data_IF_556578031358
#
_entry.id   IF_556578031358
#
_cell.length_a   1.000
_cell.length_b   1.000
_cell.length_c   1.000
_cell.angle_alpha   90.00
_cell.angle_beta   90.00
_cell.angle_gamma   90.00
#
_symmetry.space_group_name_H-M   'P 1'
#
loop_
_entity.id
_entity.type
_entity.pdbx_description
1 polymer ?
#
# COMPACT_ATOMS: atom_id res chain seq x y z
N UNK A 1 -20.42 26.23 22.14
CA UNK A 1 -21.05 24.51 21.54
C UNK A 1 -19.38 24.32 20.23
N UNK A 2 -18.53 23.58 20.94
CA UNK A 2 -17.27 23.62 19.83
C UNK A 2 -17.34 22.67 18.71
N UNK A 3 -17.69 23.13 17.94
CA UNK A 3 -18.13 22.06 16.41
C UNK A 3 -16.33 21.86 16.15
N UNK A 4 -15.91 20.84 16.85
CA UNK A 4 -14.69 19.77 16.65
C UNK A 4 -15.28 19.28 15.25
N UNK A 5 -14.34 19.61 14.19
CA UNK A 5 -14.26 19.49 12.90
C UNK A 5 -14.03 17.80 13.48
N UNK A 6 -14.40 17.24 13.72
CA UNK A 6 -14.39 15.30 13.49
C UNK A 6 -13.31 14.72 11.95
N UNK A 7 -12.12 15.45 12.06
CA UNK A 7 -11.36 14.82 10.45
C UNK A 7 -12.11 12.97 10.53
N UNK A 8 -12.62 12.82 9.82
CA UNK A 8 -12.72 11.35 9.69
C UNK A 8 -11.71 10.62 9.19
N UNK A 9 -11.06 11.31 8.52
CA UNK A 9 -9.93 10.62 7.38
C UNK A 9 -8.56 11.21 7.31
N UNK A 10 -7.46 10.32 7.30
CA UNK A 10 -6.15 10.93 7.07
C UNK A 10 -6.52 10.91 5.37
N UNK A 11 -6.45 10.11 4.85
CA UNK A 11 -6.56 10.17 3.07
C UNK A 11 -7.82 9.42 2.77
N UNK A 12 -8.53 9.97 1.65
CA UNK A 12 -9.13 9.07 0.58
C UNK A 12 -9.00 9.17 -0.60
N UNK A 13 -9.35 7.38 -1.13
CA UNK A 13 -8.41 7.09 -2.50
C UNK A 13 -9.97 6.87 -3.20
N UNK A 14 -10.49 7.73 -3.97
CA UNK A 14 -11.27 8.56 -5.19
C UNK A 14 -11.65 7.60 -6.27
N UNK A 15 -12.78 7.14 -6.49
CA UNK A 15 -13.05 6.85 -7.47
C UNK A 15 -12.77 5.25 -7.79
N UNK A 16 -12.15 4.18 -6.50
CA UNK A 16 -11.52 3.50 -7.12
C UNK A 16 -12.49 2.01 -7.70
N UNK A 17 -11.98 1.59 -8.50
CA UNK A 17 -12.33 -0.16 -8.70
C UNK A 17 -11.43 -0.85 -8.12
N UNK A 18 -11.95 -1.54 -6.92
CA UNK A 18 -11.11 -2.33 -5.85
C UNK A 18 -11.46 -3.81 -6.65
N UNK A 19 -10.05 -4.27 -6.70
CA UNK A 19 -9.74 -5.83 -6.79
C UNK A 19 -9.42 -6.58 -5.94
N UNK A 20 -10.08 -7.30 -5.28
CA UNK A 20 -9.72 -8.27 -4.14
C UNK A 20 -9.55 -9.50 -4.61
N UNK A 21 -8.98 -10.99 -3.82
CA UNK A 21 -8.83 -12.11 -4.60
C UNK A 21 -10.15 -12.64 -5.55
N UNK A 22 -11.50 -12.09 -4.72
CA UNK A 22 -13.10 -12.66 -4.96
C UNK A 22 -13.81 -12.22 -5.89
N UNK A 23 -13.82 -10.42 -5.84
CA UNK A 23 -14.45 -9.32 -6.19
C UNK A 23 -13.89 -8.37 -6.92
N UNK A 24 -14.94 -7.40 -7.69
CA UNK A 24 -14.12 -6.24 -8.53
C UNK A 24 -15.59 -5.29 -8.21
N UNK A 25 -15.15 -4.37 -7.24
CA UNK A 25 -16.66 -2.95 -6.92
C UNK A 25 -15.97 -1.75 -6.91
N UNK A 26 -17.07 -1.12 -6.87
CA UNK A 26 -16.15 0.55 -6.95
C UNK A 26 -17.01 0.98 -5.55
N UNK A 27 -15.80 1.89 -5.37
CA UNK A 27 -16.50 2.57 -3.51
C UNK A 27 -14.81 3.45 -3.85
N UNK A 28 -14.91 4.34 -2.82
CA UNK A 28 -14.26 5.30 -2.38
C UNK A 28 -13.81 4.22 -1.21
N UNK A 29 -12.58 5.20 -1.23
CA UNK A 29 -11.43 4.00 0.21
C UNK A 29 -11.35 5.20 1.54
N UNK A 30 -11.50 4.98 2.71
CA UNK A 30 -11.23 6.08 3.65
C UNK A 30 -9.84 5.39 4.93
N UNK A 31 -9.15 5.95 4.78
CA UNK A 31 -7.47 5.60 5.52
C UNK A 31 -7.48 6.54 7.38
N UNK A 32 -7.26 6.16 7.91
CA UNK A 32 -6.69 6.59 9.14
C UNK A 32 -5.77 6.16 9.44
N UNK A 33 -4.89 6.44 10.28
CA UNK A 33 -3.79 6.08 11.47
C UNK A 33 -3.14 4.63 10.63
N UNK A 34 -3.16 4.77 9.36
CA UNK A 34 -2.53 3.95 8.67
C UNK A 34 -3.29 2.73 7.97
N UNK A 35 -4.44 2.86 8.37
CA UNK A 35 -5.31 1.63 8.63
C UNK A 35 -6.91 1.98 7.66
N UNK A 36 -6.96 1.05 6.59
CA UNK A 36 -8.27 1.25 6.12
C UNK A 36 -9.38 0.75 6.80
N UNK A 37 -10.10 2.06 7.27
CA UNK A 37 -11.22 2.27 8.34
C UNK A 37 -12.51 2.28 7.60
N UNK A 38 -12.82 2.95 6.26
CA UNK A 38 -13.89 2.77 5.70
C UNK A 38 -13.70 2.31 3.83
N UNK A 39 -15.14 1.67 3.58
CA UNK A 39 -15.31 1.52 2.29
C UNK A 39 -16.75 2.23 1.62
N UNK A 40 -17.41 2.89 0.89
CA UNK A 40 -18.01 3.38 1.01
C UNK A 40 -18.61 3.69 -0.87
N UNK A 41 -19.68 3.85 -1.43
CA UNK A 41 -19.78 4.55 -3.08
C UNK A 41 -19.22 5.69 -2.60
N UNK A 42 -19.42 6.29 -1.43
CA UNK A 42 -19.30 8.37 -2.00
C UNK A 42 -18.81 8.42 -0.17
N UNK A 43 -17.51 8.63 0.35
CA UNK A 43 -17.41 9.32 1.74
C UNK A 43 -17.19 10.77 1.55
N UNK A 44 -16.71 11.29 2.52
CA UNK A 44 -16.60 12.94 3.21
C UNK A 44 -15.67 13.19 2.46
N UNK A 45 -15.70 14.71 2.37
CA UNK A 45 -13.77 15.01 1.86
C UNK A 45 -13.19 15.43 2.78
N UNK A 46 -12.11 15.25 2.76
CA UNK A 46 -10.80 15.38 3.59
C UNK A 46 -9.64 16.33 3.08
N UNK A 47 -8.56 16.45 4.10
CA UNK A 47 -7.26 17.02 3.05
C UNK A 47 -6.53 16.47 2.46
N UNK A 48 -6.53 14.87 2.15
CA UNK A 48 -5.81 14.58 1.31
C UNK A 48 -6.29 13.51 0.73
N UNK A 49 -6.68 13.45 -0.99
CA UNK A 49 -7.38 12.89 -2.16
C UNK A 49 -6.40 12.48 -2.69
N UNK A 50 -6.80 10.74 -3.61
CA UNK A 50 -5.76 10.76 -4.58
C UNK A 50 -7.74 10.02 -5.47
N UNK A 51 -7.26 10.73 -6.67
CA UNK A 51 -8.26 10.05 -7.47
C UNK A 51 -7.94 9.01 -8.66
N UNK A 52 -8.67 7.61 -7.87
CA UNK A 52 -7.87 6.54 -8.87
C UNK A 52 -9.13 6.45 -9.99
N UNK A 53 -9.47 7.34 -10.89
CA UNK A 53 -10.41 7.14 -11.57
C UNK A 53 -9.89 6.16 -12.86
N UNK A 54 -10.68 5.40 -13.61
CA UNK A 54 -10.12 4.24 -14.93
C UNK A 54 -8.29 3.77 -13.92
N UNK A 55 -8.32 3.37 -12.63
CA UNK A 55 -7.00 2.75 -12.18
C UNK A 55 -7.93 1.71 -11.97
N UNK A 56 -7.36 0.55 -11.10
CA UNK A 56 -7.87 -0.39 -10.54
C UNK A 56 -6.78 -0.40 -8.93
N UNK A 57 -7.38 -0.66 -8.04
CA UNK A 57 -6.89 -0.37 -6.93
C UNK A 57 -6.37 -1.88 -6.09
N UNK A 58 -5.50 -2.69 -6.09
CA UNK A 58 -4.94 -3.63 -5.67
C UNK A 58 -4.96 -3.91 -3.99
N UNK A 59 -4.48 -4.86 -3.36
CA UNK A 59 -3.83 -4.95 -2.19
C UNK A 59 -2.07 -4.68 -2.34
N UNK A 60 -1.13 -3.74 -2.16
CA UNK A 60 0.02 -4.27 -2.00
C UNK A 60 0.22 -5.29 -2.15
N UNK A 61 1.57 -5.76 -2.91
CA UNK A 61 2.26 -7.35 -3.32
C UNK A 61 2.55 -7.85 -1.88
N UNK A 62 2.38 -8.88 -1.59
CA UNK A 62 3.34 -9.80 -0.61
C UNK A 62 4.19 -11.15 -1.38
N UNK A 63 6.03 -10.76 -1.48
CA UNK A 63 6.32 -11.51 -1.92
C UNK A 63 7.44 -12.36 -0.95
N UNK A 64 6.57 -13.69 -1.01
CA UNK A 64 7.07 -14.71 -0.32
C UNK A 64 8.47 -15.08 -0.33
N UNK A 65 9.60 -14.86 -1.29
CA UNK A 65 10.28 -15.52 -1.64
C UNK A 65 11.18 -14.21 -2.40
N UNK A 66 12.21 -13.97 -1.72
CA UNK A 66 13.56 -13.06 -1.87
C UNK A 66 14.86 -13.11 -1.16
N UNK A 67 15.87 -12.31 -1.56
CA UNK A 67 17.36 -12.91 -0.75
C UNK A 67 17.71 -11.27 -1.17
N UNK A 68 18.16 -10.18 0.34
CA UNK A 68 18.52 -9.21 0.36
C UNK A 68 19.67 -9.29 1.23
N UNK A 69 20.85 -8.49 0.87
CA UNK A 69 22.01 -8.06 2.12
C UNK A 69 21.85 -9.85 2.94
N UNK A 70 22.15 -10.87 1.51
CA UNK A 70 22.88 -12.01 2.65
C UNK A 70 23.58 -12.34 2.33
N UNK A 71 24.72 -13.23 3.91
CA UNK A 71 25.87 -13.45 3.65
C UNK A 71 26.09 -14.19 2.49
N UNK A 72 27.31 -13.70 2.08
CA UNK A 72 27.73 -14.81 0.87
C UNK A 72 29.41 -14.85 0.71
N UNK A 73 29.37 -16.06 -0.17
CA UNK A 73 31.77 -16.28 0.27
C UNK A 73 31.79 -14.99 -0.27
N UNK A 74 33.47 -14.93 0.38
CA UNK A 74 34.33 -13.68 0.24
C UNK A 74 34.76 -13.27 -1.64
N UNK A 75 34.55 -11.67 -1.25
CA UNK A 75 34.44 -11.15 -3.06
C UNK A 75 33.32 -11.42 -3.33
N UNK A 76 31.86 -11.60 -3.32
CA UNK A 76 30.80 -11.83 -3.59
C UNK A 76 29.57 -10.72 -2.59
N UNK A 77 28.69 -9.53 -2.94
CA UNK A 77 27.85 -9.11 -2.97
C UNK A 77 26.49 -9.25 -3.16
N UNK A 78 25.68 -9.26 -2.67
CA UNK A 78 24.27 -9.53 -3.16
C UNK A 78 23.75 -8.00 -3.88
N UNK A 79 23.17 -7.89 -5.42
CA UNK A 79 22.72 -6.32 -5.69
C UNK A 79 22.47 -5.47 -5.20
N UNK A 80 21.08 -6.20 -4.13
CA UNK A 80 20.19 -5.23 -3.27
C UNK A 80 20.92 -5.73 -2.25
N UNK A 81 20.70 -4.14 -0.97
CA UNK A 81 20.65 -4.44 0.45
C UNK A 81 18.93 -4.15 0.63
N UNK A 82 18.93 -4.32 2.10
CA UNK A 82 17.25 -4.19 1.96
C UNK A 82 16.59 -2.88 2.20
N UNK A 83 17.67 -1.48 2.08
CA UNK A 83 17.11 -0.34 1.23
C UNK A 83 16.73 -0.14 -0.75
N UNK A 84 17.88 -0.78 -1.61
CA UNK A 84 17.54 -0.77 -2.19
C UNK A 84 16.64 -1.58 -2.99
N UNK A 85 16.33 -3.10 -2.29
CA UNK A 85 15.51 -3.98 -2.59
C UNK A 85 14.26 -3.71 -2.03
N UNK A 86 13.72 -3.10 -0.74
CA UNK A 86 12.32 -3.02 -0.43
C UNK A 86 11.80 -1.41 -0.96
N UNK A 87 13.34 -0.66 -1.77
CA UNK A 87 12.44 0.45 -2.93
C UNK A 87 12.16 -0.42 -3.50
N UNK A 88 13.30 -0.62 -4.17
CA UNK A 88 12.50 -1.83 -5.61
C UNK A 88 11.25 -2.33 -5.65
N UNK A 89 10.77 -3.31 -4.81
CA UNK A 89 9.55 -4.01 -4.37
C UNK A 89 8.61 -2.54 -4.22
N UNK A 90 8.63 -1.68 -3.46
CA UNK A 90 7.65 -0.27 -3.42
C UNK A 90 7.02 0.73 -5.17
N UNK A 91 8.01 0.01 -6.11
CA UNK A 91 8.31 0.51 -7.08
C UNK A 91 7.56 0.47 -8.24
N UNK A 92 7.74 -1.32 -7.96
CA UNK A 92 6.62 -2.29 -8.20
C UNK A 92 5.43 -3.02 -7.83
N UNK A 93 5.18 -1.82 -6.62
CA UNK A 93 3.88 -2.53 -6.15
C UNK A 93 3.79 -3.48 -5.03
N UNK A 94 4.91 -3.65 -4.81
CA UNK A 94 5.34 -5.32 -3.84
C UNK A 94 5.32 -3.77 -2.24
N UNK A 95 4.67 -4.28 -1.01
CA UNK A 95 4.37 -3.46 0.20
C UNK A 95 4.97 -4.74 0.84
N UNK A 96 5.39 -5.66 0.92
CA UNK A 96 5.37 -6.64 2.03
C UNK A 96 6.41 -7.72 1.52
N UNK A 97 7.96 -7.79 1.74
CA UNK A 97 8.98 -9.02 1.51
C UNK A 97 9.28 -9.86 2.76
N UNK A 98 9.67 -11.27 2.77
CA UNK A 98 9.94 -12.10 3.40
C UNK A 98 11.12 -13.02 2.67
N UNK A 99 12.34 -12.22 3.35
CA UNK A 99 13.76 -12.76 2.99
C UNK A 99 14.11 -14.02 3.66
N UNK A 100 14.54 -15.21 3.08
CA UNK A 100 15.72 -16.01 4.09
C UNK A 100 16.77 -15.20 5.03
N UNK A 101 16.80 -16.10 6.23
CA UNK A 101 17.29 -15.98 6.99
C UNK A 101 18.15 -16.96 6.49
N UNK A 102 19.94 -16.65 6.32
CA UNK A 102 21.35 -17.64 6.08
C UNK A 102 22.44 -17.49 6.94
#
# INVERSE_FOLDING_TARGET
MVIHSMRSFDLVIRNATVATASDLFFCDIGITDGRLTALAESLPSCNKEIDAKDKIITPGGVDSHCHMDQPMPEGIQMADDFASGTLSAACGGTTTVIPFAA
#
